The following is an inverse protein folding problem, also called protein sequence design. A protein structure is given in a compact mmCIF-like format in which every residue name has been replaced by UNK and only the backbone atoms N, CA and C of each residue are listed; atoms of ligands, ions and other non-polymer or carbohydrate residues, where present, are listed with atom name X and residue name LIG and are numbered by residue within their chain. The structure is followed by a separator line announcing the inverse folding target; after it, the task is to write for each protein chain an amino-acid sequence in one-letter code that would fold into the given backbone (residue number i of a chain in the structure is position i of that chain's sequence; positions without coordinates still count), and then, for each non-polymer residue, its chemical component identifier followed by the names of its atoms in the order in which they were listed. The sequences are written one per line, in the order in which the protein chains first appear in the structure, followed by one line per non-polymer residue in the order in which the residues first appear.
data_IF_455863328706
#
_entry.id   IF_455863328706
#
_cell.length_a   1.000
_cell.length_b   1.000
_cell.length_c   1.000
_cell.angle_alpha   90.00
_cell.angle_beta   90.00
_cell.angle_gamma   90.00
#
_symmetry.space_group_name_H-M   'P 1'
#
loop_
_entity.id
_entity.type
_entity.pdbx_description
1 polymer ?
#
# COMPACT_ATOMS: atom_id res chain seq x y z
N UNK A 1 -59.82 32.04 6.27
CA UNK A 1 -58.93 30.61 5.74
C UNK A 1 -57.24 31.35 5.06
N UNK A 2 -56.69 31.00 6.35
CA UNK A 2 -55.27 30.67 5.68
C UNK A 2 -54.65 30.61 7.16
N UNK A 3 -54.25 29.61 7.08
CA UNK A 3 -52.54 28.84 8.13
C UNK A 3 -51.39 29.54 7.37
N UNK A 4 -50.64 30.45 8.06
CA UNK A 4 -49.31 30.32 7.67
C UNK A 4 -48.24 29.88 8.44
N UNK A 5 -47.75 28.56 7.65
CA UNK A 5 -46.61 27.72 8.15
C UNK A 5 -45.52 28.74 7.79
N UNK A 6 -44.91 28.67 8.82
CA UNK A 6 -43.28 28.78 9.01
C UNK A 6 -42.42 28.34 9.07
N UNK A 7 -41.87 27.48 8.13
CA UNK A 7 -41.11 26.75 7.55
C UNK A 7 -39.15 27.44 8.11
N UNK A 8 -39.20 26.82 9.09
CA UNK A 8 -37.37 27.21 9.40
C UNK A 8 -36.58 26.07 8.50
N UNK A 9 -35.74 26.53 7.60
CA UNK A 9 -34.72 25.93 6.75
C UNK A 9 -33.72 26.08 8.17
N UNK A 10 -33.37 24.87 8.69
CA UNK A 10 -32.22 25.09 9.46
C UNK A 10 -31.15 24.65 8.28
N UNK A 11 -30.18 25.23 7.63
CA UNK A 11 -29.07 25.05 6.46
C UNK A 11 -28.54 24.80 8.09
N UNK A 12 -28.41 23.12 7.98
CA UNK A 12 -27.26 22.37 8.52
C UNK A 12 -25.47 22.37 7.95
N UNK A 13 -24.66 23.18 7.90
CA UNK A 13 -23.19 23.65 7.36
C UNK A 13 -22.88 22.78 8.02
N UNK A 14 -22.64 21.13 8.03
CA UNK A 14 -21.74 20.54 8.08
C UNK A 14 -20.35 20.68 7.43
N UNK A 15 -19.52 21.55 8.30
CA UNK A 15 -18.05 21.68 7.74
C UNK A 15 -17.56 20.24 8.08
N UNK A 16 -17.80 19.64 6.58
CA UNK A 16 -16.76 18.66 6.50
C UNK A 16 -15.30 18.98 6.57
N UNK A 17 -14.85 18.81 7.95
CA UNK A 17 -13.58 18.28 8.29
C UNK A 17 -13.01 17.47 7.49
N UNK A 18 -12.47 17.83 6.41
CA UNK A 18 -11.68 16.64 5.75
C UNK A 18 -10.91 15.72 6.73
N UNK A 19 -11.16 14.46 6.95
CA UNK A 19 -10.28 13.38 8.00
C UNK A 19 -9.13 13.83 7.14
N UNK A 20 -8.25 13.82 8.49
CA UNK A 20 -7.08 13.62 8.00
C UNK A 20 -6.57 12.66 7.38
N UNK A 21 -5.41 12.35 6.26
CA UNK A 21 -5.33 11.16 5.65
C UNK A 21 -4.95 10.23 6.53
N UNK A 22 -4.86 8.82 6.82
CA UNK A 22 -4.11 7.48 7.63
C UNK A 22 -3.26 7.66 7.52
N UNK A 23 -2.17 7.16 8.27
CA UNK A 23 -0.79 6.74 8.29
C UNK A 23 -0.12 5.14 8.39
N UNK A 24 -0.01 4.68 7.79
CA UNK A 24 0.28 3.50 6.84
C UNK A 24 1.96 2.93 7.62
N UNK A 25 2.27 1.97 7.98
CA UNK A 25 3.25 1.46 8.75
C UNK A 25 4.35 0.16 7.40
N UNK A 26 4.94 0.42 6.57
CA UNK A 26 5.67 -0.98 5.86
C UNK A 26 6.86 -1.75 6.18
N UNK A 27 6.57 -2.84 7.03
CA UNK A 27 5.45 -3.37 6.44
C UNK A 27 5.66 -4.64 7.47
N UNK A 28 4.86 -5.38 8.40
CA UNK A 28 4.84 -6.05 9.67
C UNK A 28 4.50 -7.51 9.02
N UNK A 29 5.31 -8.29 9.38
CA UNK A 29 5.21 -9.48 9.72
C UNK A 29 4.37 -10.70 10.45
N UNK A 30 3.54 -10.89 9.88
CA UNK A 30 1.94 -11.74 9.99
C UNK A 30 2.81 -12.81 11.19
N UNK A 31 3.71 -13.58 10.94
CA UNK A 31 4.13 -14.96 11.22
C UNK A 31 4.36 -14.51 13.02
N UNK A 32 4.85 -13.11 13.35
CA UNK A 32 5.95 -13.21 14.45
C UNK A 32 5.12 -11.43 15.23
N UNK A 33 4.46 -10.80 14.29
CA UNK A 33 3.72 -9.59 14.99
C UNK A 33 2.02 -9.98 14.69
N UNK A 34 1.83 -10.77 15.72
CA UNK A 34 -0.14 -11.17 15.53
C UNK A 34 -0.16 -11.57 16.84
N UNK A 35 0.05 -10.32 17.96
CA UNK A 35 -0.10 -10.73 19.31
C UNK A 35 -0.68 -9.23 19.21
N UNK A 36 -1.31 -8.86 21.06
CA UNK A 36 -2.17 -8.31 21.35
C UNK A 36 -0.90 -6.88 22.10
N UNK A 37 0.46 -7.04 22.47
CA UNK A 37 1.09 -6.40 22.45
C UNK A 37 1.82 -5.47 21.24
N UNK A 38 1.69 -6.28 20.30
CA UNK A 38 2.18 -5.65 18.98
C UNK A 38 1.14 -4.85 18.21
N UNK A 39 -0.50 -5.20 18.66
CA UNK A 39 -1.25 -4.25 18.21
C UNK A 39 -1.29 -2.72 18.94
N UNK A 40 -1.20 -2.89 19.98
CA UNK A 40 -1.25 -2.03 20.81
C UNK A 40 0.12 -1.26 20.95
N UNK A 41 1.10 -1.72 20.02
CA UNK A 41 2.04 -1.11 20.63
C UNK A 41 2.10 -0.11 18.76
N UNK A 42 1.38 -0.85 17.71
CA UNK A 42 1.53 -0.01 16.68
C UNK A 42 0.51 1.14 16.82
N UNK A 43 -0.61 0.21 17.84
CA UNK A 43 -1.52 1.55 17.06
C UNK A 43 -1.82 2.68 18.67
N UNK A 44 -1.38 2.78 19.60
CA UNK A 44 -1.05 3.33 20.47
C UNK A 44 0.49 3.94 21.31
N UNK A 45 1.79 3.15 21.14
CA UNK A 45 2.62 3.85 21.00
C UNK A 45 3.38 4.37 19.79
N UNK A 46 3.02 3.88 18.71
CA UNK A 46 3.59 4.27 16.97
C UNK A 46 2.85 5.40 16.82
N UNK A 47 1.56 5.27 16.68
CA UNK A 47 0.10 5.69 16.27
C UNK A 47 -0.25 5.86 14.93
N UNK A 48 -0.25 4.90 14.38
CA UNK A 48 -0.25 4.38 12.72
C UNK A 48 -1.37 3.98 12.47
N UNK A 49 -2.40 4.15 11.70
CA UNK A 49 -3.77 3.72 11.37
C UNK A 49 -3.94 2.59 10.43
N UNK A 50 -2.96 1.90 9.88
CA UNK A 50 -3.13 0.69 8.96
C UNK A 50 -1.68 0.26 8.94
N UNK A 51 -1.16 -1.07 8.47
CA UNK A 51 -0.43 -1.49 7.82
C UNK A 51 -0.29 -2.70 7.33
N UNK A 52 0.88 -2.55 6.20
CA UNK A 52 1.04 -3.64 5.12
C UNK A 52 1.58 -4.98 5.91
N UNK A 53 0.72 -5.95 5.94
CA UNK A 53 0.89 -7.00 6.17
C UNK A 53 1.48 -8.38 5.51
N UNK A 54 2.56 -8.86 5.55
CA UNK A 54 3.19 -9.69 4.70
C UNK A 54 3.21 -11.03 5.07
N UNK A 55 3.13 -11.97 3.97
CA UNK A 55 3.31 -13.47 4.25
C UNK A 55 2.00 -13.92 4.97
N UNK A 56 0.61 -13.25 4.39
CA UNK A 56 -0.31 -14.09 4.40
C UNK A 56 -0.10 -14.81 2.52
N UNK A 57 -0.06 -14.33 1.94
CA UNK A 57 0.36 -15.03 0.35
C UNK A 57 1.56 -14.87 -0.04
N UNK A 58 2.67 -15.36 0.13
CA UNK A 58 4.14 -15.20 0.49
C UNK A 58 4.74 -14.85 -1.28
N UNK A 59 4.44 -15.80 -2.18
CA UNK A 59 4.25 -15.99 -3.54
C UNK A 59 3.20 -15.71 -4.37
N UNK A 60 3.60 -15.72 -5.84
CA UNK A 60 2.27 -15.51 -6.80
C UNK A 60 1.45 -17.10 -6.73
N UNK A 61 2.30 -18.04 -6.38
CA UNK A 61 2.03 -19.38 -6.44
C UNK A 61 1.56 -19.43 -5.50
N UNK A 62 1.74 -19.18 -4.05
CA UNK A 62 1.31 -19.54 -3.04
C UNK A 62 -0.35 -19.72 -2.63
N UNK A 63 -1.07 -20.40 -2.75
CA UNK A 63 -2.79 -20.63 -2.04
C UNK A 63 -2.67 -20.71 -0.95
N UNK A 64 -3.57 -20.29 -1.19
CA UNK A 64 -4.47 -19.65 0.84
C UNK A 64 -5.55 -20.59 0.78
N UNK A 65 -5.97 -21.31 -0.15
CA UNK A 65 -7.18 -22.08 -0.30
C UNK A 65 -8.51 -21.01 -0.58
N UNK A 66 -9.41 -21.93 -1.22
CA UNK A 66 -10.52 -20.87 -1.91
C UNK A 66 -11.93 -20.45 -0.81
N UNK A 67 -11.87 -21.27 0.01
CA UNK A 67 -12.77 -21.21 1.52
C UNK A 67 -11.98 -20.99 2.32
N UNK A 68 -13.12 -20.49 3.15
CA UNK A 68 -12.45 -19.96 4.95
C UNK A 68 -11.90 -21.26 5.53
N UNK A 69 -10.84 -21.47 6.22
CA UNK A 69 -10.23 -22.03 6.64
C UNK A 69 -9.02 -21.63 7.99
N UNK A 70 -8.22 -22.86 8.65
CA UNK A 70 -7.49 -21.91 9.82
C UNK A 70 -6.68 -20.37 9.08
N UNK A 71 -6.13 -20.48 8.21
CA UNK A 71 -5.27 -19.12 7.85
C UNK A 71 -6.39 -17.74 7.62
N UNK A 72 -7.68 -18.00 7.60
CA UNK A 72 -8.70 -16.96 7.29
C UNK A 72 -8.89 -16.93 8.46
N UNK A 73 -9.61 -17.19 9.04
CA UNK A 73 -9.76 -17.12 10.95
C UNK A 73 -8.19 -16.50 11.14
N UNK A 74 -7.57 -17.09 11.50
CA UNK A 74 -6.58 -16.41 12.15
C UNK A 74 -6.01 -14.98 11.70
N UNK A 75 -6.41 -14.70 10.12
CA UNK A 75 -6.00 -13.26 9.29
C UNK A 75 -7.32 -12.08 10.14
N UNK A 76 -8.61 -13.03 9.96
CA UNK A 76 -9.78 -12.44 10.49
C UNK A 76 -9.48 -11.66 12.55
N UNK A 77 -8.60 -12.80 12.81
CA UNK A 77 -8.53 -12.68 14.54
C UNK A 77 -7.40 -11.55 14.38
N UNK A 78 -6.54 -11.62 13.59
CA UNK A 78 -5.17 -10.69 13.77
C UNK A 78 -6.21 -8.73 13.35
N UNK A 79 -7.15 -9.38 11.94
CA UNK A 79 -7.75 -7.86 11.98
C UNK A 79 -8.74 -7.29 12.63
N UNK A 80 -8.94 -8.02 13.67
CA UNK A 80 -9.92 -7.52 15.13
C UNK A 80 -9.22 -7.25 16.03
N UNK A 81 -7.94 -8.06 16.27
CA UNK A 81 -6.95 -7.30 17.38
C UNK A 81 -6.22 -5.85 17.10
N UNK A 82 -6.39 -5.77 15.83
CA UNK A 82 -5.59 -4.49 15.52
C UNK A 82 -6.74 -3.35 15.33
N UNK A 83 -7.59 -3.74 15.06
CA UNK A 83 -8.45 -2.65 14.95
C UNK A 83 -9.14 -2.20 16.38
N UNK A 84 -9.28 -3.37 17.54
CA UNK A 84 -9.29 -2.87 18.87
C UNK A 84 -8.53 -1.72 19.33
N UNK A 85 -7.24 -1.43 18.62
CA UNK A 85 -6.20 -0.39 18.51
C UNK A 85 -6.21 0.55 17.94
N UNK A 86 -7.10 1.30 16.65
CA UNK A 86 -7.05 1.82 16.15
C UNK A 86 -6.75 2.15 14.63
N UNK A 87 -5.71 0.94 14.71
CA UNK A 87 -5.18 -0.01 13.50
C UNK A 87 -6.17 -0.52 12.74
N UNK A 88 -6.89 0.44 11.84
CA UNK A 88 -7.96 -0.41 10.86
C UNK A 88 -7.78 -0.30 9.44
N UNK A 89 -6.71 0.50 8.66
CA UNK A 89 -6.46 -0.15 7.32
C UNK A 89 -5.54 -0.55 6.89
N UNK A 90 -5.87 -2.03 7.45
CA UNK A 90 -4.36 -2.95 6.89
C UNK A 90 -5.01 -3.43 5.56
N UNK A 91 -3.81 -4.03 4.81
CA UNK A 91 -3.79 -4.38 3.42
C UNK A 91 -2.92 -5.73 3.43
N UNK A 92 -3.35 -6.23 3.06
CA UNK A 92 -2.90 -7.81 2.66
C UNK A 92 -1.39 -7.62 1.56
N UNK A 93 0.03 -7.52 1.57
CA UNK A 93 0.73 -7.69 1.01
C UNK A 93 1.36 -8.37 0.41
N UNK A 94 1.09 -8.27 -1.27
CA UNK A 94 1.37 -9.32 -1.75
C UNK A 94 2.83 -9.25 -2.64
N UNK A 95 4.24 -9.58 -2.64
CA UNK A 95 5.12 -9.16 -3.03
C UNK A 95 5.94 -10.53 -4.26
N UNK A 96 6.80 -9.89 -5.07
CA UNK A 96 7.34 -10.61 -5.66
C UNK A 96 9.11 -11.16 -5.77
N UNK A 97 9.30 -12.58 -4.58
CA UNK A 97 9.63 -13.23 -4.55
C UNK A 97 10.44 -14.31 -5.29
N UNK A 98 9.74 -14.24 -6.66
CA UNK A 98 10.60 -15.25 -7.68
C UNK A 98 9.99 -14.81 -8.77
N UNK A 99 10.58 -15.15 -10.05
CA UNK A 99 10.91 -15.18 -11.53
C UNK A 99 9.03 -15.40 -11.70
N UNK A 100 8.66 -14.57 -12.28
CA UNK A 100 7.17 -14.47 -13.04
C UNK A 100 7.42 -15.18 -14.26
N UNK A 101 6.49 -16.10 -14.66
CA UNK A 101 6.43 -17.01 -16.05
C UNK A 101 5.36 -16.96 -16.79
N UNK A 102 4.91 -15.97 -17.70
CA UNK A 102 3.90 -15.44 -18.03
C UNK A 102 3.47 -16.29 -19.67
N UNK A 103 4.57 -16.68 -20.04
CA UNK A 103 3.90 -17.91 -21.27
C UNK A 103 3.72 -18.99 -21.01
N UNK A 104 3.97 -19.64 -19.40
CA UNK A 104 3.08 -20.97 -19.02
C UNK A 104 1.80 -20.54 -18.79
N UNK A 105 0.79 -20.56 -19.54
CA UNK A 105 -0.48 -20.66 -19.28
C UNK A 105 -0.83 -21.32 -17.52
N UNK A 106 -0.77 -22.79 -17.46
CA UNK A 106 -0.80 -22.81 -16.06
C UNK A 106 -0.28 -22.25 -15.15
N UNK A 107 0.80 -21.77 -15.07
CA UNK A 107 1.07 -20.65 -13.81
C UNK A 107 0.65 -19.24 -14.02
N UNK A 108 0.17 -18.48 -15.62
CA UNK A 108 -0.78 -17.57 -15.27
C UNK A 108 -2.33 -18.40 -14.59
N UNK A 109 -2.42 -19.39 -14.84
CA UNK A 109 -3.93 -19.82 -14.66
C UNK A 109 -4.33 -19.94 -12.99
N UNK A 110 -2.63 -20.35 -12.34
CA UNK A 110 -2.33 -20.15 -10.76
C UNK A 110 -2.08 -18.78 -10.35
N UNK A 111 -1.69 -18.23 -10.61
CA UNK A 111 -1.81 -16.78 -10.72
C UNK A 111 -3.18 -16.08 -10.03
N UNK A 112 -4.05 -16.40 -11.56
CA UNK A 112 -5.79 -15.64 -11.50
C UNK A 112 -6.15 -16.19 -10.52
N UNK A 113 -5.99 -17.62 -10.44
CA UNK A 113 -6.63 -18.59 -8.82
C UNK A 113 -6.50 -17.89 -7.47
N UNK A 114 -5.32 -17.83 -7.38
CA UNK A 114 -4.57 -17.52 -5.95
C UNK A 114 -4.80 -15.94 -6.02
N UNK A 115 -4.56 -15.09 -6.73
CA UNK A 115 -5.32 -13.52 -6.31
C UNK A 115 -6.62 -13.31 -6.66
N UNK A 116 -7.73 -14.24 -6.65
CA UNK A 116 -8.45 -14.32 -6.79
C UNK A 116 -9.06 -14.76 -4.77
N UNK A 117 -7.95 -15.93 -4.21
CA UNK A 117 -8.33 -16.05 -3.28
C UNK A 117 -7.68 -15.70 -1.88
N UNK A 118 -6.74 -14.48 -2.07
CA UNK A 118 -6.25 -13.67 -1.67
C UNK A 118 -7.38 -12.70 -1.35
N UNK A 119 -7.99 -12.37 -2.38
CA UNK A 119 -9.18 -11.07 -2.37
C UNK A 119 -10.27 -11.44 -1.41
N UNK A 120 -10.94 -12.83 -1.61
CA UNK A 120 -11.79 -13.77 -1.08
C UNK A 120 -11.25 -13.65 0.81
N UNK A 121 -9.89 -13.91 0.66
CA UNK A 121 -9.21 -13.73 2.30
C UNK A 121 -9.68 -12.64 2.92
N UNK A 122 -9.30 -11.52 2.13
CA UNK A 122 -8.86 -10.30 2.69
C UNK A 122 -10.36 -9.79 3.12
N UNK A 123 -11.54 -9.86 1.95
CA UNK A 123 -12.53 -9.84 2.61
C UNK A 123 -13.04 -10.11 3.72
N UNK A 124 -13.05 -11.12 3.45
CA UNK A 124 -13.67 -12.37 4.90
C UNK A 124 -12.61 -11.75 6.47
N UNK A 125 -11.76 -11.56 6.42
CA UNK A 125 -10.39 -11.50 6.99
C UNK A 125 -11.13 -9.85 7.66
N UNK A 126 -11.79 -8.93 6.97
CA UNK A 126 -11.94 -7.38 6.99
C UNK A 126 -10.76 -6.36 7.03
N UNK A 127 -10.17 -6.80 6.19
CA UNK A 127 -8.99 -6.15 5.77
C UNK A 127 -9.42 -5.05 4.62
N UNK A 128 -9.03 -3.86 4.60
CA UNK A 128 -8.76 -2.43 3.60
C UNK A 128 -9.17 -2.85 2.23
N UNK A 129 -8.32 -3.84 1.79
CA UNK A 129 -7.78 -4.55 0.60
C UNK A 129 -6.43 -5.03 0.56
N UNK A 130 -5.84 -4.73 -0.85
CA UNK A 130 -4.60 -5.43 -1.01
C UNK A 130 -3.52 -4.48 -1.27
N UNK A 131 -2.41 -4.84 -1.43
CA UNK A 131 -1.36 -3.76 -1.36
C UNK A 131 -0.75 -4.56 -2.32
N UNK A 132 0.06 -4.40 -3.64
CA UNK A 132 0.41 -5.53 -4.84
C UNK A 132 1.93 -4.61 -4.78
N UNK A 133 3.10 -5.22 -3.90
CA UNK A 133 4.66 -4.80 -4.20
C UNK A 133 5.25 -5.32 -5.29
N UNK A 134 5.16 -4.36 -6.19
CA UNK A 134 5.86 -4.80 -7.80
C UNK A 134 7.52 -5.03 -8.01
N UNK A 135 8.15 -3.94 -6.80
CA UNK A 135 9.44 -4.02 -6.63
C UNK A 135 9.86 -5.28 -6.65
N UNK A 136 11.39 -5.67 -8.10
CA UNK A 136 11.82 -6.86 -8.08
C UNK A 136 12.80 -7.14 -7.49
N UNK A 137 12.54 -8.14 -5.58
CA UNK A 137 13.40 -8.43 -4.97
C UNK A 137 14.84 -9.29 -6.05
N UNK A 138 14.63 -9.85 -7.15
CA UNK A 138 15.55 -10.63 -7.87
C UNK A 138 15.05 -10.42 -9.46
N UNK A 139 15.82 -11.44 -10.19
CA UNK A 139 14.89 -11.07 -11.77
C UNK A 139 13.46 -11.39 -11.82
N UNK A 140 12.49 -10.60 -11.69
CA UNK A 140 11.29 -10.81 -11.47
C UNK A 140 10.21 -10.62 -12.28
N UNK A 141 10.68 -9.66 -12.93
CA UNK A 141 10.11 -9.20 -14.58
C UNK A 141 10.45 -9.27 -15.87
N UNK A 142 11.06 -10.65 -15.96
CA UNK A 142 11.10 -10.92 -17.32
C UNK A 142 12.52 -11.92 -16.79
N UNK A 143 12.99 -11.99 -18.11
CA UNK A 143 14.03 -13.32 -19.11
C UNK A 143 13.10 -13.84 -19.70
N UNK A 144 13.64 -15.48 -20.06
CA UNK A 144 13.65 -16.51 -20.94
C UNK A 144 11.89 -16.21 -20.64
N UNK A 145 11.15 -16.53 -19.51
CA UNK A 145 10.31 -16.76 -19.24
C UNK A 145 9.24 -15.47 -19.12
N UNK A 146 9.37 -14.14 -19.49
CA UNK A 146 8.74 -12.91 -19.35
C UNK A 146 7.91 -12.70 -20.05
N UNK A 147 7.41 -13.36 -20.92
CA UNK A 147 6.63 -13.11 -22.06
C UNK A 147 6.99 -11.37 -22.69
N UNK A 148 5.82 -11.02 -23.43
CA UNK A 148 5.93 -9.71 -23.91
C UNK A 148 4.72 -8.92 -23.54
N UNK A 149 4.89 -7.41 -23.43
CA UNK A 149 3.78 -6.68 -22.88
C UNK A 149 2.46 -6.92 -23.25
N UNK A 150 1.69 -7.42 -24.22
CA UNK A 150 0.65 -7.78 -24.79
C UNK A 150 0.09 -9.11 -23.81
N UNK A 151 1.15 -9.66 -23.46
CA UNK A 151 0.74 -11.38 -22.77
C UNK A 151 0.77 -11.15 -21.26
N UNK A 152 1.36 -9.87 -20.72
CA UNK A 152 1.41 -9.98 -19.78
C UNK A 152 0.08 -8.36 -18.94
N UNK A 153 -0.40 -7.56 -19.91
CA UNK A 153 -1.31 -6.92 -19.69
C UNK A 153 -2.48 -8.15 -19.96
N UNK A 154 -2.87 -8.83 -20.43
CA UNK A 154 -3.46 -9.68 -20.87
C UNK A 154 -3.84 -10.47 -19.20
N UNK A 155 -2.59 -11.27 -18.85
CA UNK A 155 -2.82 -11.89 -17.87
C UNK A 155 -2.97 -10.97 -16.00
N UNK A 156 -2.38 -9.63 -16.23
CA UNK A 156 -2.83 -8.83 -15.26
C UNK A 156 -4.32 -8.76 -15.46
N UNK A 157 -4.99 -8.26 -16.54
CA UNK A 157 -6.25 -8.52 -16.76
C UNK A 157 -7.36 -9.24 -16.10
N UNK A 158 -7.23 -10.11 -16.40
CA UNK A 158 -7.25 -11.88 -15.55
C UNK A 158 -7.40 -12.03 -14.32
N UNK A 159 -5.99 -11.18 -13.77
CA UNK A 159 -5.74 -11.12 -12.12
C UNK A 159 -6.60 -10.00 -11.71
N UNK A 160 -6.92 -9.33 -12.42
CA UNK A 160 -7.68 -7.89 -11.53
C UNK A 160 -9.29 -8.14 -11.38
N UNK A 161 -9.60 -9.28 -13.20
CA UNK A 161 -11.12 -9.41 -12.55
C UNK A 161 -11.22 -10.58 -11.41
N UNK A 162 -10.58 -11.33 -11.39
CA UNK A 162 -10.63 -12.27 -10.14
C UNK A 162 -10.61 -11.29 -9.20
N UNK A 163 -9.81 -10.96 -8.48
CA UNK A 163 -9.61 -9.80 -7.67
C UNK A 163 -10.97 -8.77 -7.12
N UNK A 164 -11.35 -8.34 -8.17
CA UNK A 164 -12.52 -7.58 -8.61
C UNK A 164 -14.01 -8.35 -8.11
N UNK A 165 -13.97 -9.55 -8.35
CA UNK A 165 -14.74 -10.36 -8.48
C UNK A 165 -15.14 -10.60 -7.21
N UNK A 166 -13.76 -11.36 -6.56
CA UNK A 166 -13.91 -11.52 -5.19
C UNK A 166 -14.07 -10.58 -4.22
N UNK A 167 -13.74 -9.35 -4.37
CA UNK A 167 -13.64 -8.37 -3.46
C UNK A 167 -14.00 -6.81 -4.09
N UNK A 168 -15.16 -6.32 -4.80
CA UNK A 168 -14.93 -5.13 -5.25
C UNK A 168 -14.87 -4.30 -5.13
N UNK A 169 -15.07 -3.76 -3.52
CA UNK A 169 -15.30 -3.04 -2.59
C UNK A 169 -13.53 -2.76 -2.05
N UNK A 170 -12.77 -3.18 -2.36
CA UNK A 170 -11.77 -3.43 -1.97
C UNK A 170 -10.55 -2.07 -2.79
N UNK A 171 -9.47 -1.50 -1.54
CA UNK A 171 -8.74 -0.38 -2.26
C UNK A 171 -7.53 -1.44 -2.17
N UNK A 172 -7.34 -0.76 -3.92
CA UNK A 172 -5.87 -1.40 -4.57
C UNK A 172 -4.75 -0.65 -4.04
N UNK A 173 -3.81 -0.57 -3.75
CA UNK A 173 -2.43 0.30 -3.38
C UNK A 173 -1.40 -0.69 -4.50
N UNK A 174 -0.58 0.14 -5.42
CA UNK A 174 0.60 -0.21 -6.02
C UNK A 174 1.60 0.34 -5.28
N UNK A 175 2.52 -0.28 -5.21
CA UNK A 175 3.89 0.08 -4.38
C UNK A 175 5.40 -0.19 -5.46
N UNK A 176 6.21 0.14 -5.76
CA UNK A 176 6.53 1.31 -5.54
C UNK A 176 5.67 1.98 -6.87
N UNK A 177 5.78 3.58 -6.66
CA UNK A 177 5.54 3.93 -8.56
C UNK A 177 6.13 3.39 -9.69
N UNK A 178 5.32 2.77 -10.47
CA UNK A 178 5.84 1.83 -10.99
C UNK A 178 6.62 2.57 -12.52
N UNK A 179 5.70 3.64 -12.67
CA UNK A 179 5.63 4.31 -14.36
C UNK A 179 7.05 5.60 -13.89
N UNK A 180 7.47 5.66 -12.98
CA UNK A 180 8.38 6.45 -12.79
C UNK A 180 9.46 5.72 -12.93
N UNK A 181 9.78 4.51 -12.19
CA UNK A 181 10.71 3.47 -12.01
C UNK A 181 11.10 2.87 -13.22
N UNK A 182 9.88 2.94 -14.29
CA UNK A 182 9.85 2.86 -15.66
C UNK A 182 10.83 3.79 -16.39
N UNK A 183 10.57 5.22 -15.96
CA UNK A 183 10.98 6.49 -16.67
C UNK A 183 12.39 6.06 -16.36
N UNK A 184 12.61 5.53 -15.16
CA UNK A 184 14.77 5.47 -14.89
C UNK A 184 14.95 4.52 -15.98
N UNK A 185 14.50 3.72 -16.11
CA UNK A 185 14.71 2.20 -17.20
C UNK A 185 14.55 2.16 -18.38
N UNK A 186 13.68 2.66 -19.07
CA UNK A 186 13.43 2.89 -20.34
C UNK A 186 14.37 2.22 -21.46
N UNK A 187 15.57 2.55 -21.25
CA UNK A 187 16.76 1.90 -21.99
C UNK A 187 17.25 1.19 -21.93
N UNK A 188 17.07 0.24 -20.74
CA UNK A 188 16.99 -1.51 -20.28
C UNK A 188 16.37 -1.90 -21.50
N UNK A 189 16.56 -2.24 -22.49
CA UNK A 189 16.07 -3.79 -23.90
C UNK A 189 15.44 -4.45 -23.14
N UNK A 190 14.23 -4.86 -23.51
CA UNK A 190 13.04 -6.02 -23.05
C UNK A 190 14.05 -7.29 -23.12
N UNK A 191 15.20 -7.35 -23.46
CA UNK A 191 16.06 -8.33 -23.32
C UNK A 191 16.50 -9.35 -22.01
N UNK A 192 16.84 -8.26 -21.26
CA UNK A 192 17.24 -8.85 -20.03
C UNK A 192 16.12 -8.86 -18.49
N UNK A 193 14.86 -8.64 -18.76
CA UNK A 193 14.20 -9.13 -17.98
C UNK A 193 13.80 -8.03 -16.53
N UNK A 194 13.77 -6.42 -17.30
CA UNK A 194 13.85 -5.53 -16.42
C UNK A 194 12.21 -5.23 -16.32
N UNK A 195 12.34 -4.08 -15.14
CA UNK A 195 11.08 -4.09 -14.25
C UNK A 195 9.96 -3.13 -15.23
N UNK A 196 10.24 -2.82 -16.84
CA UNK A 196 9.56 -2.57 -17.16
C UNK A 196 7.78 -3.22 -17.73
N UNK A 197 8.04 -4.46 -17.17
CA UNK A 197 6.75 -5.48 -17.46
C UNK A 197 5.63 -4.90 -16.14
N UNK A 198 6.26 -3.99 -15.24
CA UNK A 198 5.32 -3.71 -14.12
C UNK A 198 4.53 -2.85 -14.82
N UNK A 199 4.62 -1.73 -16.00
CA UNK A 199 3.61 -1.05 -16.58
C UNK A 199 2.75 -1.64 -17.29
N UNK A 200 2.62 -2.68 -17.97
CA UNK A 200 1.63 -3.57 -18.90
C UNK A 200 0.79 -3.92 -17.46
N UNK A 201 1.67 -4.60 -16.92
CA UNK A 201 0.82 -5.16 -15.79
C UNK A 201 -0.43 -4.40 -14.91
N UNK A 202 -0.08 -2.87 -14.51
CA UNK A 202 -0.76 -1.90 -14.27
C UNK A 202 -1.31 -1.56 -14.77
N UNK A 203 -1.35 -1.42 -15.86
CA UNK A 203 -2.13 -1.45 -17.37
C UNK A 203 -3.64 -2.57 -17.58
N UNK A 204 -3.14 -3.07 -17.61
CA UNK A 204 -3.85 -4.81 -17.37
C UNK A 204 -4.66 -4.78 -15.90
N UNK A 205 -4.10 -4.83 -14.90
CA UNK A 205 -4.71 -4.59 -13.56
C UNK A 205 -6.22 -3.39 -13.51
N UNK A 206 -5.83 -2.05 -14.50
CA UNK A 206 -6.89 -0.93 -14.01
C UNK A 206 -7.72 -1.01 -15.49
N UNK A 207 -7.98 -2.27 -15.75
CA UNK A 207 -8.85 -2.31 -16.91
C UNK A 207 -10.09 -2.85 -15.87
N UNK A 208 -10.24 -3.02 -14.94
CA UNK A 208 -11.23 -3.09 -13.74
C UNK A 208 -12.00 -1.74 -13.28
N UNK A 209 -12.84 -1.78 -12.85
CA UNK A 209 -13.41 -0.73 -12.13
C UNK A 209 -13.11 -0.81 -10.74
N UNK A 210 -12.40 -0.42 -10.79
CA UNK A 210 -11.94 -0.65 -8.74
C UNK A 210 -12.97 0.46 -7.71
N UNK A 211 -13.07 0.16 -6.74
CA UNK A 211 -13.69 0.84 -5.68
C UNK A 211 -12.65 2.46 -5.32
N UNK A 212 -11.40 2.05 -5.22
CA UNK A 212 -10.14 2.79 -5.31
C UNK A 212 -8.73 2.28 -5.96
N UNK A 213 -7.99 2.95 -6.29
CA UNK A 213 -6.57 2.73 -6.26
C UNK A 213 -5.70 3.98 -5.47
N UNK A 214 -4.22 3.22 -5.38
CA UNK A 214 -3.76 4.33 -4.39
C UNK A 214 -2.59 4.25 -5.15
N UNK A 215 -1.81 4.87 -5.39
CA UNK A 215 -0.04 4.73 -6.11
C UNK A 215 1.10 4.79 -4.87
N UNK A 216 1.47 4.57 -4.12
CA UNK A 216 2.33 4.58 -2.58
C UNK A 216 3.57 4.85 -3.48
N UNK A 217 4.30 5.69 -3.62
CA UNK A 217 5.65 6.24 -4.11
C UNK A 217 6.58 6.11 -2.70
N UNK A 218 8.17 5.91 -2.91
CA UNK A 218 9.40 5.80 -2.49
C UNK A 218 10.03 6.82 -3.32
N UNK A 219 9.61 7.41 -3.97
CA UNK A 219 10.69 8.68 -4.14
C UNK A 219 10.37 9.59 -3.21
N UNK A 220 9.65 9.84 -2.30
CA UNK A 220 9.24 10.65 -1.45
C UNK A 220 10.41 10.49 0.04
N UNK A 221 11.10 9.65 0.25
CA UNK A 221 11.54 9.30 1.70
C UNK A 221 11.92 10.16 2.17
N UNK A 222 13.13 10.55 1.38
CA UNK A 222 13.96 11.93 2.19
C UNK A 222 13.75 12.81 1.30
N UNK A 223 13.21 13.35 0.55
CA UNK A 223 12.73 14.77 -0.52
C UNK A 223 12.40 15.59 0.64
N UNK A 224 12.96 17.13 0.64
CA UNK A 224 12.94 18.42 0.57
C UNK A 224 11.50 18.32 0.20
N UNK A 225 10.31 19.32 1.38
CA UNK A 225 9.14 19.61 0.63
C UNK A 225 9.13 20.21 -0.29
N UNK A 226 9.53 21.11 -1.12
CA UNK A 226 8.82 21.30 -2.69
C UNK A 226 9.28 19.99 -3.64
N UNK A 227 10.46 19.20 -3.18
CA UNK A 227 10.58 17.84 -4.22
C UNK A 227 9.55 16.70 -3.81
N UNK A 228 8.68 16.64 -2.59
CA UNK A 228 7.38 15.66 -2.31
C UNK A 228 6.44 16.58 -3.09
N UNK A 229 6.46 17.56 -2.70
CA UNK A 229 5.00 17.80 -4.02
C UNK A 229 5.24 17.75 -5.20
N UNK A 230 6.33 18.01 -6.12
CA UNK A 230 6.60 18.09 -7.05
C UNK A 230 6.41 16.09 -7.72
N UNK A 231 7.28 15.45 -6.51
CA UNK A 231 7.16 13.96 -7.07
C UNK A 231 5.61 13.41 -7.00
N UNK A 232 4.64 13.73 -5.84
CA UNK A 232 3.29 13.55 -5.95
C UNK A 232 2.69 13.56 -7.29
N UNK A 233 2.98 15.20 -7.49
CA UNK A 233 2.15 15.75 -8.89
C UNK A 233 2.17 14.87 -10.19
N UNK A 234 3.75 14.89 -10.26
CA UNK A 234 4.55 13.69 -11.58
C UNK A 234 4.13 12.43 -10.99
N UNK A 235 4.01 12.05 -9.88
CA UNK A 235 3.53 10.16 -9.92
C UNK A 235 1.76 10.75 -9.95
N UNK A 236 1.15 11.75 -10.02
CA UNK A 236 -0.27 11.69 -10.22
C UNK A 236 -0.23 11.69 -11.81
N UNK A 237 0.15 12.42 -12.46
CA UNK A 237 0.15 13.08 -13.55
C UNK A 237 0.38 11.75 -14.71
N UNK A 238 1.36 11.12 -14.30
CA UNK A 238 1.75 9.66 -15.00
C UNK A 238 1.13 8.60 -15.13
N UNK A 239 0.43 8.18 -14.27
CA UNK A 239 -0.87 7.32 -13.92
C UNK A 239 -2.18 7.86 -14.27
N UNK A 240 -2.72 8.64 -14.37
CA UNK A 240 -3.87 9.79 -15.11
C UNK A 240 -3.59 9.36 -16.50
N UNK A 241 -2.85 9.33 -17.48
CA UNK A 241 -2.73 8.84 -18.26
C UNK A 241 -2.93 7.50 -18.83
N UNK A 242 -2.99 6.63 -18.19
CA UNK A 242 -3.09 4.87 -18.47
C UNK A 242 -3.94 4.70 -18.01
N UNK A 243 -5.26 5.30 -17.38
CA UNK A 243 -6.51 4.82 -17.08
C UNK A 243 -7.89 5.82 -17.64
N UNK A 244 -8.86 5.40 -18.16
CA UNK A 244 -10.07 6.15 -18.49
C UNK A 244 -10.35 7.34 -17.73
N UNK A 245 -10.21 9.11 -17.89
CA UNK A 245 -10.42 9.33 -16.81
C UNK A 245 -12.07 9.28 -15.97
N UNK A 246 -12.06 9.37 -14.38
CA UNK A 246 -13.55 9.13 -14.36
C UNK A 246 -13.43 7.31 -13.81
N UNK A 247 -12.91 6.55 -13.88
CA UNK A 247 -12.78 5.13 -14.29
C UNK A 247 -12.84 4.70 -12.86
N UNK A 248 -11.98 5.14 -11.55
CA UNK A 248 -12.27 4.81 -10.51
C UNK A 248 -11.71 5.78 -9.86
N UNK A 249 -11.85 6.36 -8.40
CA UNK A 249 -11.52 6.78 -7.86
C UNK A 249 -9.68 6.96 -7.76
N UNK A 250 -9.26 7.73 -7.82
CA UNK A 250 -7.08 7.44 -8.08
C UNK A 250 -6.98 8.71 -6.92
N UNK A 251 -6.13 8.42 -5.87
CA UNK A 251 -4.80 9.68 -5.69
C UNK A 251 -3.28 8.52 -5.20
N UNK A 252 -2.38 9.68 -5.14
CA UNK A 252 -0.77 9.64 -4.88
C UNK A 252 -0.65 9.06 -3.21
N UNK A 253 -0.14 8.18 -2.42
CA UNK A 253 0.06 8.30 -1.18
C UNK A 253 1.76 8.40 -1.32
N UNK A 254 2.31 9.56 -0.59
CA UNK A 254 4.03 9.57 -0.69
C UNK A 254 3.88 8.79 0.61
N UNK A 255 5.43 8.58 0.35
CA UNK A 255 6.27 7.39 1.84
C UNK A 255 7.30 8.57 1.94
N UNK A 256 7.83 8.27 3.60
CA UNK A 256 8.91 8.92 4.65
C UNK A 256 9.57 8.04 4.96
N UNK A 257 10.70 7.90 4.91
CA UNK A 257 11.72 7.03 5.59
C UNK A 257 12.81 7.66 6.60
N UNK A 258 12.31 8.01 7.88
CA UNK A 258 12.76 8.59 9.19
C UNK A 258 13.72 8.13 10.14
N UNK A 259 13.78 6.77 9.99
CA UNK A 259 14.36 6.00 10.78
C UNK A 259 15.01 4.82 10.22
N UNK A 260 16.28 3.92 10.71
CA UNK A 260 17.02 3.01 9.95
C UNK A 260 18.01 3.16 8.87
N UNK A 261 18.72 3.64 8.53
CA UNK A 261 19.77 3.56 7.54
C UNK A 261 19.68 2.35 6.68
N UNK A 262 19.21 1.32 7.64
CA UNK A 262 19.99 -0.07 6.76
C UNK A 262 19.44 -1.27 7.59
N UNK A 263 19.30 -2.20 7.60
CA UNK A 263 18.94 -3.45 8.36
C UNK A 263 19.13 -3.74 9.95
N UNK A 264 20.55 -3.27 10.24
CA UNK A 264 21.44 -3.31 11.23
C UNK A 264 22.18 -1.74 12.01
N UNK A 265 21.73 -0.76 11.41
CA UNK A 265 21.69 0.40 11.98
C UNK A 265 20.36 1.25 11.72
N UNK A 266 19.70 1.09 12.97
CA UNK A 266 18.54 1.76 13.14
C UNK A 266 18.75 3.28 13.88
N UNK A 267 19.73 3.79 13.27
CA UNK A 267 20.35 5.58 13.53
C UNK A 267 19.13 6.28 12.44
N UNK A 268 19.07 7.70 12.84
CA UNK A 268 18.24 8.49 12.30
C UNK A 268 18.94 9.07 10.58
N UNK A 269 17.45 8.48 9.57
CA UNK A 269 17.60 8.92 8.63
C UNK A 269 17.65 10.87 8.03
N UNK A 270 16.45 11.10 8.74
CA UNK A 270 15.79 12.63 9.07
C UNK A 270 16.23 12.56 10.65
N UNK A 271 16.74 13.87 10.81
CA UNK A 271 16.50 14.75 12.24
C UNK A 271 14.68 14.78 12.39
N UNK A 272 14.65 14.59 13.63
CA UNK A 272 12.87 14.99 14.07
C UNK A 272 12.04 16.22 13.65
N UNK A 273 12.78 17.63 13.22
CA UNK A 273 12.51 18.77 12.49
C UNK A 273 11.98 18.13 11.25
N UNK A 274 12.96 17.46 10.50
CA UNK A 274 12.99 17.27 8.89
C UNK A 274 11.67 16.14 9.13
N UNK A 275 11.88 15.31 9.72
CA UNK A 275 10.64 14.31 9.68
C UNK A 275 9.50 15.32 9.89
N UNK A 276 9.00 15.87 11.03
CA UNK A 276 7.99 16.60 10.95
C UNK A 276 7.45 17.74 10.10
N UNK A 277 8.35 18.31 9.21
CA UNK A 277 7.65 19.09 8.63
C UNK A 277 7.94 18.22 7.18
N UNK A 278 8.35 17.39 6.98
CA UNK A 278 8.60 16.36 5.95
C UNK A 278 7.07 15.67 5.90
N UNK A 279 6.79 15.26 6.68
CA UNK A 279 5.59 14.57 7.00
C UNK A 279 4.14 15.35 7.04
N UNK A 280 4.31 16.79 7.27
CA UNK A 280 3.28 17.75 7.25
C UNK A 280 3.27 18.08 5.76
N UNK A 281 4.20 17.87 5.01
CA UNK A 281 3.82 18.52 3.67
C UNK A 281 3.39 17.05 2.85
N UNK A 282 3.81 15.43 3.32
CA UNK A 282 2.88 14.44 2.98
C UNK A 282 1.66 14.29 3.32
N UNK A 283 1.06 14.96 4.06
CA UNK A 283 -0.21 14.78 4.75
C UNK A 283 -1.28 16.29 4.20
N UNK A 284 -0.12 17.27 3.46
CA UNK A 284 -1.15 18.24 2.77
C UNK A 284 -1.12 17.83 1.23
N UNK A 285 -0.62 16.63 0.80
CA UNK A 285 -0.91 16.52 -0.74
C UNK A 285 -1.17 15.42 -1.14
N UNK A 286 -1.69 14.78 -0.11
CA UNK A 286 -3.21 13.62 -0.01
C UNK A 286 -4.39 13.30 0.39
N UNK A 287 -5.03 12.65 0.12
CA UNK A 287 -6.30 13.26 0.89
C UNK A 287 -6.76 11.59 1.95
N UNK A 288 -6.03 10.45 0.90
CA UNK A 288 -6.19 9.19 1.11
C UNK A 288 -5.08 8.73 2.30
N UNK A 289 -3.91 8.52 1.88
CA UNK A 289 -3.05 7.58 2.88
C UNK A 289 -1.48 8.42 3.13
N UNK A 290 -0.87 8.18 3.97
CA UNK A 290 1.12 8.49 4.15
C UNK A 290 1.38 7.25 4.63
N UNK A 291 2.58 6.92 4.12
CA UNK A 291 3.31 5.41 4.71
C UNK A 291 4.95 5.52 5.04
N UNK A 292 4.97 5.26 6.44
CA UNK A 292 6.52 4.98 6.85
C UNK A 292 6.95 3.60 6.36
N UNK A 293 8.23 3.96 5.59
CA UNK A 293 9.09 3.00 5.55
C UNK A 293 10.14 2.56 6.85
N UNK A 294 9.79 1.25 7.84
CA UNK A 294 10.83 0.89 8.57
C UNK A 294 11.86 -0.22 7.76
N UNK A 295 12.97 0.28 7.64
CA UNK A 295 13.83 -0.14 7.52
C UNK A 295 14.39 -0.74 8.63
N UNK A 296 14.79 -2.23 8.31
CA UNK A 296 15.21 -3.23 9.64
C UNK A 296 14.08 -3.20 11.00
N UNK A 297 13.32 -3.26 10.43
CA UNK A 297 12.37 -2.58 12.11
C UNK A 297 12.89 -1.66 12.77
N UNK A 298 13.52 -0.39 12.31
CA UNK A 298 13.76 0.27 13.42
C UNK A 298 12.77 1.18 14.52
N UNK A 299 11.56 0.77 13.78
CA UNK A 299 9.96 1.48 14.89
C UNK A 299 9.75 0.12 15.62
N UNK A 300 10.70 -0.39 16.13
CA UNK A 300 10.30 -1.46 17.01
C UNK A 300 12.08 -2.31 17.36
N UNK A 301 11.75 -2.57 19.20
CA UNK A 301 13.21 -2.80 19.50
C UNK A 301 13.21 -4.48 19.12
N UNK A 302 14.14 -5.37 18.55
CA UNK A 302 14.29 -6.67 18.18
C UNK A 302 15.29 -7.17 18.14
N UNK A 303 15.82 -8.34 17.36
CA UNK A 303 17.03 -8.98 17.76
C UNK A 303 18.12 -7.95 16.99
N UNK A 304 17.55 -6.92 16.25
CA UNK A 304 18.37 -5.97 15.61
C UNK A 304 19.16 -4.59 16.66
N UNK A 305 18.17 -4.88 17.77
CA UNK A 305 18.72 -4.03 18.80
C UNK A 305 17.75 -2.90 19.36
N UNK A 306 17.90 -2.17 19.97
CA UNK A 306 17.25 -1.06 20.67
C UNK A 306 16.59 -0.19 19.17
N UNK A 307 15.60 0.64 19.10
CA UNK A 307 15.04 1.90 18.46
C UNK A 307 16.21 2.95 19.45
N UNK A 308 16.43 3.93 18.40
CA UNK A 308 16.65 5.09 18.49
C UNK A 308 16.36 5.53 19.85
N UNK A 309 17.55 6.48 20.86
CA UNK A 309 17.39 6.97 22.28
C UNK A 309 16.00 8.25 22.34
N UNK A 310 16.29 8.75 21.00
CA UNK A 310 15.61 9.96 20.36
C UNK A 310 14.29 9.78 20.63
N UNK A 311 13.75 8.05 20.11
CA UNK A 311 12.45 7.72 19.37
C UNK A 311 11.32 8.20 19.81
N UNK A 312 10.88 8.35 21.00
CA UNK A 312 9.69 8.98 21.61
C UNK A 312 9.37 10.55 20.79
N UNK A 313 10.45 10.74 20.67
CA UNK A 313 9.99 12.05 19.84
C UNK A 313 9.58 11.98 18.01
N UNK A 314 10.35 11.10 17.74
CA UNK A 314 9.73 10.32 16.37
C UNK A 314 8.28 10.20 16.86
N UNK A 315 7.98 9.18 17.47
CA UNK A 315 6.16 8.60 17.48
C UNK A 315 5.42 10.30 18.21
N UNK A 316 5.93 10.99 18.64
CA UNK A 316 5.17 12.24 19.05
C UNK A 316 5.22 12.90 17.96
N UNK A 317 5.70 13.00 16.74
CA UNK A 317 5.30 13.78 15.52
C UNK A 317 4.42 12.49 15.02
N UNK A 318 4.49 12.08 14.82
CA UNK A 318 3.61 11.19 14.34
C UNK A 318 2.11 11.26 14.83
N UNK A 319 1.76 10.51 16.32
CA UNK A 319 0.88 11.15 17.21
C UNK A 319 0.24 12.53 16.38
N UNK A 320 0.80 13.39 16.85
CA UNK A 320 0.44 14.98 16.58
C UNK A 320 0.16 15.17 14.90
N UNK A 321 0.55 14.59 14.04
CA UNK A 321 1.09 14.91 12.65
C UNK A 321 -1.29 15.50 11.98
N UNK A 322 -1.75 15.07 12.35
CA UNK A 322 -2.98 15.25 12.48
C UNK A 322 -3.88 15.67 13.15
N UNK A 323 -3.03 16.60 14.58
CA UNK A 323 -3.91 17.31 14.77
C UNK A 323 -3.99 19.21 15.22
N UNK A 324 -3.80 19.51 14.07
CA UNK A 324 -4.08 20.99 13.21
C UNK A 324 -5.39 21.45 13.26
#
# INVERSE_FOLDING_TARGET
MAKLLVMALCLAFSSYVSACPKLLYMALNYNTQNNVIDAQYWGKTVGVQGVFINYLMTYWTTNVGATPNSLWQSARSFQQRYAAYGVTDNFVKVSIFSNLNWNDPNVVSQYVTNFGNIAKLARYAGFKGIALDLEPYSSAWGGVAGGNQQTVQSAAKLIGRAMYQAYPNMTLIILPDVVYQYGVTKDLTLSTGGYALAVPFVSGLFQQPWKRVIMATEGTYRASPASIVNWVNVTYSNYAGMFTPGQFPFSVAPGIWPLGVSATDKSAVLSVSQFQQNLATDYAQTNSYVWIFGMGTAWQSDKYGPVVSNFPQYTNVVQNACTR
#
